data_IF_085680531320
#
_entry.id   IF_085680531320
#
_cell.length_a   1.000
_cell.length_b   1.000
_cell.length_c   1.000
_cell.angle_alpha   90.00
_cell.angle_beta   90.00
_cell.angle_gamma   90.00
#
_symmetry.space_group_name_H-M   'P 1'
#
loop_
_entity.id
_entity.type
_entity.pdbx_description
1 polymer ?
#
# COMPACT_ATOMS: atom_id res chain seq x y z
N UNK A 1 7.56 -0.82 20.16
CA UNK A 1 8.71 -0.27 19.86
C UNK A 1 8.98 1.00 20.07
N UNK A 2 10.94 1.25 20.59
CA UNK A 2 11.27 2.40 21.28
C UNK A 2 11.00 3.43 20.13
N UNK A 3 10.25 5.05 20.18
CA UNK A 3 10.74 5.79 19.07
C UNK A 3 12.18 5.83 17.92
N UNK A 4 13.15 5.74 18.97
CA UNK A 4 14.04 5.76 18.70
C UNK A 4 14.85 5.04 17.57
N UNK A 5 14.30 3.51 17.90
CA UNK A 5 14.61 2.03 17.16
C UNK A 5 13.70 2.36 15.64
N UNK A 6 12.61 2.82 16.18
CA UNK A 6 11.86 2.98 14.54
C UNK A 6 12.71 4.00 13.57
N UNK A 7 12.55 4.45 13.95
CA UNK A 7 13.79 5.89 13.08
C UNK A 7 15.13 5.62 12.73
N UNK A 8 15.78 3.96 13.56
CA UNK A 8 16.66 3.82 12.46
C UNK A 8 16.76 2.20 11.71
N UNK A 9 15.76 2.37 11.57
CA UNK A 9 15.19 0.95 10.77
C UNK A 9 15.67 1.27 8.89
N UNK A 10 15.89 0.38 8.38
CA UNK A 10 16.23 0.62 6.85
C UNK A 10 15.11 0.31 6.34
N UNK A 11 15.33 0.73 4.82
CA UNK A 11 13.79 0.84 3.99
C UNK A 11 13.49 -0.15 4.00
N UNK A 12 14.52 -1.05 3.90
CA UNK A 12 13.93 -2.80 3.59
C UNK A 12 13.02 -3.40 4.95
N UNK A 13 13.48 -3.29 6.46
CA UNK A 13 12.74 -3.28 7.21
C UNK A 13 11.28 -2.93 7.44
N UNK A 14 11.38 -1.19 6.85
CA UNK A 14 10.32 -1.06 6.79
C UNK A 14 9.67 -1.33 5.92
N UNK A 15 9.95 -1.29 4.68
CA UNK A 15 8.94 -2.69 3.59
C UNK A 15 8.31 -3.73 4.07
N UNK A 16 9.27 -4.41 4.64
CA UNK A 16 9.04 -5.68 5.01
C UNK A 16 7.77 -6.31 6.39
N UNK A 17 8.10 -5.06 7.56
CA UNK A 17 7.11 -4.34 8.59
C UNK A 17 5.59 -4.27 7.74
N UNK A 18 6.04 -3.33 6.90
CA UNK A 18 4.61 -2.80 6.25
C UNK A 18 3.99 -4.04 5.71
N UNK A 19 4.36 -4.54 4.29
CA UNK A 19 4.20 -5.72 3.77
C UNK A 19 3.51 -6.69 4.29
N UNK A 20 4.01 -7.07 5.75
CA UNK A 20 3.29 -7.98 6.57
C UNK A 20 2.10 -7.60 7.24
N UNK A 21 2.20 -6.43 7.84
CA UNK A 21 0.62 -6.04 8.85
C UNK A 21 -0.56 -5.58 7.29
N UNK A 22 0.05 -5.22 6.35
CA UNK A 22 -1.03 -5.13 5.52
C UNK A 22 -1.59 -6.41 4.62
N UNK A 23 -0.63 -7.64 4.91
CA UNK A 23 -1.76 -8.85 4.67
C UNK A 23 -2.50 -9.29 5.97
N UNK A 24 -1.92 -8.84 7.41
CA UNK A 24 -2.80 -9.33 8.67
C UNK A 24 -4.12 -8.20 8.83
N UNK A 25 -4.31 -7.30 7.54
CA UNK A 25 -5.11 -6.32 7.87
C UNK A 25 -4.89 -5.14 9.13
N UNK A 26 -3.88 -5.08 9.83
CA UNK A 26 -3.16 -4.36 10.81
C UNK A 26 -2.95 -3.31 10.77
N UNK A 27 -4.05 -1.93 10.25
CA UNK A 27 -3.85 -0.73 9.63
C UNK A 27 -3.38 0.02 10.57
N UNK A 28 -3.65 -0.05 11.94
CA UNK A 28 -3.24 1.47 13.32
C UNK A 28 -1.54 0.95 12.99
N UNK A 29 -1.67 -0.61 13.50
CA UNK A 29 -0.24 -0.38 13.79
C UNK A 29 0.47 -0.72 12.87
N UNK A 30 0.74 -0.23 11.51
CA UNK A 30 1.29 -0.40 10.24
C UNK A 30 1.49 1.51 10.17
N UNK A 31 0.22 2.56 10.64
CA UNK A 31 0.38 3.51 10.41
C UNK A 31 0.96 4.25 11.41
N UNK A 32 1.17 3.57 12.41
CA UNK A 32 1.62 4.21 14.18
C UNK A 32 3.29 3.62 13.78
N UNK A 33 3.72 2.34 12.74
CA UNK A 33 5.01 2.16 12.26
C UNK A 33 5.62 2.68 11.40
N UNK A 34 5.31 2.60 10.50
CA UNK A 34 5.83 2.35 9.16
C UNK A 34 5.78 3.93 8.17
N UNK A 35 4.48 4.41 8.61
CA UNK A 35 4.08 6.21 7.88
C UNK A 35 4.53 6.84 9.04
N UNK A 36 5.00 7.90 7.91
CA UNK A 36 5.37 9.54 8.27
C UNK A 36 3.84 10.18 8.41
N UNK A 37 3.38 10.86 8.82
CA UNK A 37 2.05 11.30 9.72
C UNK A 37 1.63 12.09 8.68
N UNK A 38 2.83 12.79 8.29
CA UNK A 38 2.31 13.85 6.70
C UNK A 38 2.99 13.49 5.44
N UNK A 39 3.02 11.75 5.21
CA UNK A 39 2.78 11.11 3.86
C UNK A 39 2.27 11.59 2.77
N UNK A 40 2.95 11.84 1.62
CA UNK A 40 2.16 12.32 0.37
C UNK A 40 2.23 10.96 -0.44
N UNK A 41 0.48 10.57 -0.68
CA UNK A 41 0.01 9.67 -1.52
C UNK A 41 -0.34 9.77 -3.14
N UNK A 42 0.53 9.47 -3.95
CA UNK A 42 0.10 9.95 -5.46
C UNK A 42 -0.14 8.90 -6.35
N UNK A 43 -1.61 9.04 -6.37
CA UNK A 43 -1.85 7.73 -7.87
C UNK A 43 -3.00 8.07 -8.94
N UNK A 44 -3.26 7.64 -9.91
CA UNK A 44 -4.03 7.57 -10.79
C UNK A 44 -5.62 8.14 -10.38
N UNK A 45 -6.08 7.88 -9.22
CA UNK A 45 -6.91 8.67 -9.06
C UNK A 45 -7.03 9.86 -8.22
N UNK A 46 -5.88 10.49 -8.17
CA UNK A 46 -5.53 11.87 -7.47
C UNK A 46 -4.22 11.82 -6.44
N UNK A 47 -4.17 12.83 -5.50
CA UNK A 47 -3.04 13.59 -4.61
C UNK A 47 -3.95 12.83 -3.06
N UNK A 48 -3.35 12.21 -1.80
CA UNK A 48 -3.72 12.06 -0.65
C UNK A 48 -2.56 12.57 -0.14
N UNK A 49 -2.77 13.16 1.21
CA UNK A 49 -1.92 13.62 2.03
C UNK A 49 -2.61 13.36 3.65
N UNK A 50 -1.16 13.29 4.34
CA UNK A 50 -1.37 12.66 5.55
C UNK A 50 -2.31 11.08 6.27
N UNK A 51 -2.17 11.26 7.47
CA UNK A 51 -2.81 9.67 7.59
C UNK A 51 -4.27 9.66 7.34
N UNK A 52 -5.06 10.55 7.30
CA UNK A 52 -6.43 10.71 6.73
C UNK A 52 -6.41 9.99 5.12
N UNK A 53 -5.56 11.16 4.00
CA UNK A 53 -5.43 10.43 2.68
C UNK A 53 -5.55 9.02 2.51
N UNK A 54 -4.31 8.62 3.58
CA UNK A 54 -4.29 6.93 3.59
C UNK A 54 -5.80 6.11 3.59
N UNK A 55 -6.36 6.50 4.48
CA UNK A 55 -7.48 5.76 4.97
C UNK A 55 -8.74 5.99 3.55
N UNK A 56 -8.59 7.24 3.20
CA UNK A 56 -9.35 7.50 2.11
C UNK A 56 -8.90 6.75 1.08
N UNK A 57 -7.85 6.05 0.57
CA UNK A 57 -6.75 5.68 -0.30
C UNK A 57 -7.68 4.01 -0.22
N UNK A 58 -7.29 3.43 1.19
CA UNK A 58 -7.93 2.24 1.66
C UNK A 58 -9.16 1.82 1.17
N UNK A 59 -10.54 2.64 1.54
CA UNK A 59 -11.53 2.82 1.05
C UNK A 59 -11.76 2.78 -0.05
N UNK A 60 -11.29 3.64 -1.09
CA UNK A 60 -11.48 3.57 -2.12
C UNK A 60 -11.17 2.39 -3.22
N UNK A 61 -9.92 1.51 -2.79
CA UNK A 61 -9.32 0.69 -2.94
C UNK A 61 -10.48 -0.47 -2.29
N UNK A 62 -10.98 -0.48 -1.15
CA UNK A 62 -11.88 -1.50 -0.90
C UNK A 62 -13.52 -1.67 -1.57
N UNK A 63 -13.67 -0.28 -2.19
CA UNK A 63 -14.77 -0.17 -2.78
C UNK A 63 -14.87 0.13 -4.49
N UNK A 64 -13.51 -1.00 -4.57
CA UNK A 64 -12.92 -1.06 -5.75
C UNK A 64 -13.26 -2.66 -6.04
N UNK A 65 -12.25 -2.99 -5.21
CA UNK A 65 -11.89 -4.36 -4.82
C UNK A 65 -12.66 -5.04 -3.27
N UNK A 66 -14.04 -5.33 -3.37
CA UNK A 66 -14.47 -5.05 -2.09
C UNK A 66 -13.88 -6.91 -1.47
N UNK A 67 -13.69 -7.01 -0.19
CA UNK A 67 -12.62 -7.94 0.53
C UNK A 67 -12.00 -8.40 -0.78
N UNK A 68 -10.76 -7.81 -1.54
CA UNK A 68 -10.30 -7.87 -2.13
C UNK A 68 -8.83 -8.81 -1.64
N UNK A 69 -8.91 -9.98 -2.04
CA UNK A 69 -6.97 -10.95 -2.03
C UNK A 69 -6.36 -10.56 -3.24
N UNK A 70 -5.04 -10.37 -2.55
CA UNK A 70 -4.01 -9.67 -2.81
C UNK A 70 -2.71 -10.92 -3.49
N UNK A 71 -2.36 -10.27 -4.60
CA UNK A 71 -1.29 -11.61 -4.52
C UNK A 71 0.39 -10.32 -4.79
N UNK A 72 1.36 -10.49 -4.07
CA UNK A 72 2.61 -10.14 -4.75
C UNK A 72 3.77 -10.71 -5.41
N UNK A 73 3.83 -9.89 -6.50
CA UNK A 73 4.19 -10.68 -7.57
C UNK A 73 6.34 -10.15 -7.13
N UNK A 74 6.53 -8.89 -7.07
CA UNK A 74 7.62 -8.58 -6.95
C UNK A 74 8.17 -7.35 -6.17
N UNK A 75 9.33 -7.94 -4.75
CA UNK A 75 9.49 -6.69 -3.90
C UNK A 75 11.01 -6.60 -3.59
N UNK A 76 11.17 -5.10 -4.38
CA UNK A 76 12.52 -4.74 -4.19
C UNK A 76 13.17 -3.35 -3.33
N UNK A 77 14.01 -3.39 -3.02
CA UNK A 77 14.50 -1.93 -2.41
C UNK A 77 15.29 -1.93 -2.56
N UNK A 78 16.14 -0.63 -3.12
CA UNK A 78 16.72 0.03 -3.38
C UNK A 78 17.14 1.71 -2.33
N UNK A 79 18.33 1.32 -1.76
CA UNK A 79 18.82 2.44 -1.15
C UNK A 79 17.34 2.59 0.19
N UNK A 80 16.43 4.01 -0.22
CA UNK A 80 15.60 4.64 0.35
C UNK A 80 14.42 4.43 -0.75
N UNK A 81 14.34 3.55 -1.44
CA UNK A 81 13.56 3.39 -2.84
C UNK A 81 12.71 1.65 -2.38
N UNK A 82 11.47 1.76 -2.41
CA UNK A 82 11.02 0.65 -2.41
C UNK A 82 9.86 -0.01 -3.43
N UNK A 83 9.73 -0.92 -4.22
CA UNK A 83 8.80 -1.31 -4.89
C UNK A 83 8.18 -2.33 -5.00
N UNK A 84 6.73 -2.78 -4.77
CA UNK A 84 5.74 -3.76 -4.77
C UNK A 84 5.20 -3.57 -6.28
N UNK A 85 4.73 -5.08 -7.00
CA UNK A 85 4.71 -5.33 -7.82
C UNK A 85 3.08 -6.00 -7.24
N UNK A 86 1.90 -5.76 -7.86
CA UNK A 86 0.63 -6.74 -7.09
C UNK A 86 -0.61 -7.00 -8.09
N UNK A 87 -1.20 -8.20 -7.96
CA UNK A 87 -2.80 -8.05 -8.22
C UNK A 87 -3.51 -8.53 -7.37
N UNK A 88 -4.57 -8.32 -7.33
CA UNK A 88 -6.41 -8.39 -6.52
C UNK A 88 -6.77 -8.73 -7.34
N UNK A 89 -8.37 -9.20 -6.71
CA UNK A 89 -9.05 -9.96 -7.10
C UNK A 89 -10.31 -9.39 -6.15
N UNK A 90 -11.37 -8.89 -6.25
CA UNK A 90 -12.60 -8.36 -5.48
C UNK A 90 -13.62 -9.40 -5.48
N UNK A 91 -14.48 -9.70 -4.71
CA UNK A 91 -15.62 -10.65 -4.39
C UNK A 91 -16.72 -10.26 -4.98
N UNK A 92 -16.92 -9.12 -5.60
CA UNK A 92 -17.69 -8.65 -7.01
C UNK A 92 -16.93 -9.11 -8.16
N UNK A 93 -15.85 -10.07 -8.31
CA UNK A 93 -15.30 -10.21 -9.61
C UNK A 93 -13.84 -8.89 -10.53
N UNK A 94 -14.33 -8.06 -9.82
CA UNK A 94 -13.66 -6.86 -10.27
C UNK A 94 -12.12 -7.15 -10.36
N UNK A 95 -10.95 -6.88 -10.57
CA UNK A 95 -9.47 -7.15 -10.44
C UNK A 95 -8.96 -6.25 -10.92
N UNK A 96 -7.05 -6.13 -10.48
CA UNK A 96 -6.46 -5.64 -10.87
C UNK A 96 -5.09 -6.86 -11.38
N UNK A 97 -4.43 -6.36 -12.61
CA UNK A 97 -3.80 -7.36 -12.86
C UNK A 97 -2.18 -6.81 -12.98
N UNK A 98 -2.45 -5.35 -12.83
CA UNK A 98 -0.86 -3.93 -13.11
C UNK A 98 -0.73 -3.51 -11.95
N UNK A 99 -1.09 -3.98 -10.96
CA UNK A 99 -0.76 -3.26 -9.78
C UNK A 99 0.66 -2.86 -9.72
N UNK A 100 1.05 -1.46 -8.84
CA UNK A 100 2.53 -1.19 -9.10
C UNK A 100 2.77 0.27 -7.76
N UNK A 101 3.01 -0.29 -6.50
CA UNK A 101 2.88 0.55 -5.37
C UNK A 101 4.63 1.02 -5.59
N UNK A 102 5.41 2.13 -5.20
CA UNK A 102 6.59 2.92 -5.14
C UNK A 102 6.62 3.43 -3.83
N UNK A 103 7.98 3.59 -3.20
CA UNK A 103 8.12 4.09 -1.28
C UNK A 103 8.94 4.81 -1.58
N UNK A 104 9.35 6.06 -1.08
CA UNK A 104 9.90 6.78 -0.48
C UNK A 104 10.15 6.61 0.88
N UNK A 105 11.20 6.13 1.37
CA UNK A 105 11.75 5.74 2.65
C UNK A 105 12.96 6.28 3.33
N UNK A 106 12.69 6.87 4.42
CA UNK A 106 13.61 8.07 4.89
C UNK A 106 13.23 8.06 6.19
N UNK A 107 14.30 7.78 7.22
CA UNK A 107 14.20 8.16 9.34
C UNK A 107 13.57 6.69 9.34
N UNK A 108 13.62 6.09 9.21
CA UNK A 108 12.35 4.80 9.15
C UNK A 108 10.99 4.96 9.20
N UNK A 109 10.92 5.84 7.45
CA UNK A 109 9.68 5.76 7.75
C UNK A 109 9.06 5.76 6.04
N UNK A 110 7.74 5.91 5.74
CA UNK A 110 7.10 6.09 4.49
C UNK A 110 6.93 7.33 4.38
N UNK A 111 7.58 7.86 3.28
CA UNK A 111 7.33 9.47 3.43
C UNK A 111 6.59 10.10 1.82
N UNK A 112 6.60 9.39 1.21
CA UNK A 112 5.88 9.42 -0.07
C UNK A 112 5.56 7.72 -0.86
N UNK A 113 4.48 8.05 -1.62
CA UNK A 113 4.09 6.48 -2.13
C UNK A 113 3.38 6.91 -3.46
N UNK A 114 3.67 6.46 -4.56
CA UNK A 114 2.90 6.16 -5.52
C UNK A 114 2.47 4.71 -5.75
N UNK A 115 1.23 5.05 -6.13
CA UNK A 115 0.41 3.44 -7.06
C UNK A 115 -0.45 3.95 -8.37
N UNK A 116 -0.19 2.55 -8.67
CA UNK A 116 -0.86 2.40 -10.26
C UNK A 116 -0.83 1.32 -10.23
N UNK A 117 -2.32 1.20 -10.79
CA UNK A 117 -3.45 -0.29 -11.19
C UNK A 117 -4.41 0.61 -12.24
N UNK A 118 -5.13 -0.56 -12.76
CA UNK A 118 -6.38 -0.69 -13.78
C UNK A 118 -7.07 -1.72 -12.69
N UNK A 119 -8.37 -1.16 -12.56
CA UNK A 119 -9.63 -1.96 -12.58
C UNK A 119 -10.12 -2.62 -13.42
N UNK A 120 -10.01 -3.41 -13.66
CA UNK A 120 -11.08 -4.12 -14.88
C UNK A 120 -12.03 -5.04 -14.01
N UNK A 121 -13.26 -4.65 -15.01
CA UNK A 121 -14.53 -4.95 -14.01
C UNK A 121 -14.58 -6.67 -14.08
N UNK A 122 -15.30 -7.19 -13.10
CA UNK A 122 -15.71 -8.75 -13.17
C UNK A 122 -16.59 -8.76 -14.29
N UNK A 123 -16.33 -10.12 -15.07
CA UNK A 123 -17.17 -10.42 -16.33
C UNK A 123 -18.43 -10.47 -15.41
N UNK A 124 -19.38 -9.90 -16.40
CA UNK A 124 -20.85 -9.87 -15.66
C UNK A 124 -21.26 -11.63 -15.61
N UNK A 125 -22.09 -11.75 -14.53
CA UNK A 125 -22.55 -13.20 -14.50
C UNK A 125 -23.68 -13.66 -15.51
N UNK A 126 -23.69 -14.03 -16.22
CA UNK A 126 -24.21 -14.98 -17.20
C UNK A 126 -25.39 -15.56 -16.07
N UNK A 127 -26.39 -14.57 -15.99
CA UNK A 127 -27.82 -15.23 -15.77
C UNK A 127 -28.22 -15.64 -16.77
#
# INVERSE_FOLDING_TARGET
MNPKALATRSAREVLEDHLNLAKGWDFETDLARNFDPDIVLMTTYGLFRGVEGLRQKVRLLQEQLPEGEWTYHTIMVERHLGFLEWSGVGTNGARVEDGADSYLIEDGKIRAMTIHYTVLPGSPSED
#
